data_IF_363397346717
#
_entry.id   IF_363397346717
#
_cell.length_a   1.000
_cell.length_b   1.000
_cell.length_c   1.000
_cell.angle_alpha   90.00
_cell.angle_beta   90.00
_cell.angle_gamma   90.00
#
_symmetry.space_group_name_H-M   'P 1'
#
loop_
_entity.id
_entity.type
_entity.pdbx_description
1 polymer ?
#
# COMPACT_ATOMS: atom_id res chain seq x y z
N UNK A 1 -31.94 0.94 -29.26
CA UNK A 1 -30.59 0.96 -28.70
C UNK A 1 -30.45 1.86 -28.02
N UNK A 2 -29.68 1.34 -26.49
CA UNK A 2 -29.02 1.91 -25.83
C UNK A 2 -28.44 3.12 -25.89
N UNK A 3 -28.82 4.51 -25.60
CA UNK A 3 -28.43 5.84 -26.01
C UNK A 3 -26.76 5.96 -25.51
N UNK A 4 -26.20 6.65 -26.42
CA UNK A 4 -24.55 6.14 -26.52
C UNK A 4 -23.74 6.78 -24.96
N UNK A 5 -24.60 7.68 -24.07
CA UNK A 5 -24.32 7.97 -22.45
C UNK A 5 -24.50 6.12 -21.71
N UNK A 6 -25.50 6.05 -22.40
CA UNK A 6 -25.99 4.78 -20.90
C UNK A 6 -25.09 3.95 -21.55
N UNK A 7 -24.59 3.47 -23.17
CA UNK A 7 -23.65 2.18 -23.10
C UNK A 7 -22.52 2.40 -22.22
N UNK A 8 -21.68 4.00 -22.17
CA UNK A 8 -20.48 4.06 -21.57
C UNK A 8 -20.41 4.53 -20.16
N UNK A 9 -22.05 4.55 -19.77
CA UNK A 9 -21.85 4.06 -18.21
C UNK A 9 -22.13 2.88 -18.02
N UNK A 10 -22.71 1.89 -18.46
CA UNK A 10 -22.73 0.48 -18.44
C UNK A 10 -21.25 -0.39 -18.42
N UNK A 11 -20.50 -0.06 -19.22
CA UNK A 11 -19.02 0.10 -19.66
C UNK A 11 -17.89 0.10 -18.41
N UNK A 12 -18.50 1.41 -17.89
CA UNK A 12 -17.61 1.77 -16.77
C UNK A 12 -17.99 1.00 -15.73
N UNK A 13 -19.05 0.96 -15.19
CA UNK A 13 -19.77 -0.02 -14.04
C UNK A 13 -19.30 -1.17 -14.64
N UNK A 14 -18.99 -2.54 -15.58
CA UNK A 14 -18.43 -3.50 -15.17
C UNK A 14 -16.94 -3.33 -15.19
N UNK A 15 -16.49 -2.28 -15.90
CA UNK A 15 -15.01 -2.18 -15.91
C UNK A 15 -14.77 -1.81 -14.41
N UNK A 16 -15.86 -1.01 -13.66
CA UNK A 16 -15.06 -0.82 -12.12
C UNK A 16 -15.16 -1.83 -11.50
N UNK A 17 -16.04 -3.24 -11.83
CA UNK A 17 -16.52 -4.31 -10.93
C UNK A 17 -15.19 -5.23 -11.31
N UNK A 18 -14.30 -5.42 -12.28
CA UNK A 18 -13.28 -5.69 -12.49
C UNK A 18 -11.77 -4.95 -12.50
N UNK A 19 -11.82 -3.99 -12.24
CA UNK A 19 -11.13 -3.56 -11.73
C UNK A 19 -10.89 -3.13 -10.16
N UNK A 20 -12.08 -3.37 -9.35
CA UNK A 20 -12.23 -3.30 -8.38
C UNK A 20 -11.39 -4.56 -7.77
N UNK A 21 -11.50 -5.69 -8.50
CA UNK A 21 -11.60 -7.09 -8.18
C UNK A 21 -9.82 -7.13 -8.35
N UNK A 22 -9.69 -6.81 -9.60
CA UNK A 22 -7.78 -6.77 -9.45
C UNK A 22 -7.47 -5.90 -8.66
N UNK A 23 -7.70 -4.69 -8.00
CA UNK A 23 -7.17 -4.65 -6.96
C UNK A 23 -7.13 -5.06 -5.83
N UNK A 24 -8.25 -5.57 -5.41
CA UNK A 24 -8.23 -6.68 -4.52
C UNK A 24 -7.57 -7.57 -4.38
N UNK A 25 -7.03 -8.12 -5.53
CA UNK A 25 -6.23 -9.33 -5.58
C UNK A 25 -4.28 -8.54 -5.52
N UNK A 26 -4.20 -7.46 -5.54
CA UNK A 26 -2.62 -6.89 -5.64
C UNK A 26 -2.58 -6.99 -3.94
N UNK A 27 -3.50 -6.97 -3.12
CA UNK A 27 -2.95 -7.17 -1.90
C UNK A 27 -2.86 -8.54 -1.39
N UNK A 28 -3.43 -9.73 -1.87
CA UNK A 28 -3.27 -10.77 -1.81
C UNK A 28 -1.38 -11.10 -2.66
N UNK A 29 -1.42 -10.59 -3.64
CA UNK A 29 -0.22 -10.69 -4.81
C UNK A 29 1.08 -10.02 -3.66
N UNK A 30 0.59 -9.10 -2.81
CA UNK A 30 1.72 -8.55 -2.44
C UNK A 30 2.45 -7.30 -3.14
N UNK A 31 1.97 -6.94 -4.54
CA UNK A 31 2.65 -5.87 -5.17
C UNK A 31 1.43 -5.99 -6.33
N UNK A 32 1.75 -4.18 -6.98
CA UNK A 32 0.48 -3.53 -8.01
C UNK A 32 1.41 -3.73 -9.48
N UNK A 33 1.08 -4.09 -10.29
CA UNK A 33 1.13 -4.01 -11.84
C UNK A 33 2.36 -5.21 -11.78
N UNK A 34 2.49 -6.48 -11.44
CA UNK A 34 3.17 -7.21 -11.49
C UNK A 34 4.88 -7.13 -10.71
N UNK A 35 4.72 -6.10 -10.21
CA UNK A 35 5.99 -5.58 -8.77
C UNK A 35 5.52 -6.15 -7.61
N UNK A 36 6.07 -7.17 -7.02
CA UNK A 36 6.40 -7.49 -5.81
C UNK A 36 6.96 -6.82 -4.97
N UNK A 37 6.41 -6.34 -3.50
CA UNK A 37 6.78 -5.79 -2.39
C UNK A 37 8.08 -6.46 -1.87
N UNK A 38 8.68 -6.17 -1.26
CA UNK A 38 10.11 -6.57 -1.00
C UNK A 38 9.32 -7.29 0.45
N UNK A 39 9.68 -8.09 0.43
CA UNK A 39 9.37 -8.90 1.86
C UNK A 39 9.64 -8.69 3.52
N UNK A 40 9.19 -8.68 4.84
CA UNK A 40 9.09 -8.27 5.88
C UNK A 40 10.41 -8.54 6.28
N UNK A 41 11.14 -7.76 6.75
CA UNK A 41 12.52 -8.35 7.35
C UNK A 41 12.15 -8.94 8.97
N UNK A 42 11.39 -8.65 9.51
CA UNK A 42 10.72 -8.95 10.48
C UNK A 42 10.07 -10.63 10.30
N UNK A 43 10.30 -11.45 10.40
CA UNK A 43 9.46 -13.03 10.06
C UNK A 43 8.68 -13.44 10.84
N UNK A 44 8.46 -12.35 12.34
CA UNK A 44 7.60 -12.79 13.35
C UNK A 44 6.64 -11.95 13.04
N UNK A 45 6.49 -11.20 12.26
CA UNK A 45 5.67 -9.87 12.56
C UNK A 45 4.29 -10.70 11.66
N UNK A 46 2.98 -10.06 12.64
CA UNK A 46 1.35 -10.11 12.45
C UNK A 46 1.54 -9.93 11.05
N UNK A 47 0.26 -11.00 10.53
CA UNK A 47 -0.45 -10.89 9.08
C UNK A 47 0.21 -11.10 8.51
N UNK A 48 -0.27 -11.04 7.16
CA UNK A 48 0.57 -10.90 5.59
C UNK A 48 1.50 -9.61 5.73
N UNK A 49 2.18 -9.79 4.53
CA UNK A 49 2.47 -8.11 3.85
C UNK A 49 1.83 -7.45 2.78
N UNK A 50 1.45 -5.91 3.42
CA UNK A 50 0.35 -4.50 2.95
C UNK A 50 -1.17 -5.37 3.78
N UNK A 51 -1.31 -6.79 4.61
CA UNK A 51 -3.11 -7.16 5.23
C UNK A 51 -2.14 -8.00 6.62
N UNK A 52 -2.17 -6.54 7.76
CA UNK A 52 -2.29 -7.06 9.22
C UNK A 52 -3.27 -6.99 9.28
N UNK A 53 -4.25 -5.86 9.49
CA UNK A 53 -5.80 -5.81 9.58
C UNK A 53 -6.57 -5.94 8.94
N UNK A 54 -6.12 -5.69 7.52
CA UNK A 54 -7.06 -5.67 6.58
C UNK A 54 -8.02 -4.02 6.39
N UNK A 55 -7.36 -3.21 7.00
CA UNK A 55 -7.98 -1.75 7.32
C UNK A 55 -8.21 -1.04 6.05
N UNK A 56 -7.11 -1.00 5.30
CA UNK A 56 -6.70 -0.42 3.79
C UNK A 56 -7.24 -1.40 2.98
N UNK A 57 -7.45 -2.21 2.45
CA UNK A 57 -8.19 -3.21 2.00
C UNK A 57 -9.32 -2.71 1.65
N UNK A 58 -10.15 -3.05 2.84
CA UNK A 58 -11.34 -2.58 3.30
C UNK A 58 -11.29 -1.22 3.01
N UNK A 59 -11.27 -0.42 3.36
CA UNK A 59 -11.66 1.18 2.99
C UNK A 59 -11.81 1.74 1.67
N UNK A 60 -10.95 0.94 0.58
CA UNK A 60 -10.97 1.28 -0.52
C UNK A 60 -12.65 1.53 -1.06
N UNK A 61 -12.73 2.76 -2.06
CA UNK A 61 -14.30 3.02 -2.61
C UNK A 61 -14.10 3.31 -3.85
N UNK A 62 -14.27 2.71 -4.72
CA UNK A 62 -14.60 2.65 -6.57
C UNK A 62 -16.32 3.00 -6.75
N UNK A 63 -15.84 4.39 -7.13
CA UNK A 63 -17.38 5.09 -7.89
C UNK A 63 -16.80 5.61 -9.37
N UNK A 64 -17.95 5.45 -10.25
CA UNK A 64 -18.06 6.02 -11.89
C UNK A 64 -18.58 7.68 -11.60
N UNK A 65 -17.62 8.47 -12.22
CA UNK A 65 -17.24 9.82 -12.07
C UNK A 65 -17.19 10.10 -13.17
N UNK A 66 -17.95 10.86 -14.64
CA UNK A 66 -17.84 10.94 -15.55
C UNK A 66 -17.80 10.41 -16.71
N UNK A 67 -16.17 10.38 -17.25
CA UNK A 67 -15.82 9.41 -18.02
C UNK A 67 -14.70 8.08 -17.51
N UNK A 68 -14.71 8.04 -15.92
CA UNK A 68 -13.73 6.88 -15.60
C UNK A 68 -14.23 6.46 -14.77
N UNK A 69 -13.19 5.61 -13.65
CA UNK A 69 -13.60 4.55 -12.45
C UNK A 69 -12.59 5.35 -11.38
N UNK A 70 -12.93 5.96 -10.26
CA UNK A 70 -12.33 6.42 -9.89
C UNK A 70 -12.53 5.92 -8.07
N UNK A 71 -11.21 5.72 -7.82
CA UNK A 71 -10.59 4.85 -6.32
C UNK A 71 -10.41 6.19 -5.43
N UNK A 72 -11.08 5.92 -3.73
CA UNK A 72 -10.77 6.74 -2.78
C UNK A 72 -10.77 5.86 -1.34
N UNK A 73 -9.91 6.33 -0.92
CA UNK A 73 -9.68 6.08 0.93
C UNK A 73 -10.08 6.91 1.73
N UNK A 74 -10.42 6.91 2.98
CA UNK A 74 -10.53 7.90 4.02
C UNK A 74 -9.25 7.63 4.88
N UNK A 75 -8.33 6.85 4.83
CA UNK A 75 -6.93 6.84 5.61
C UNK A 75 -5.94 7.73 5.19
N UNK A 76 -5.34 8.34 5.68
CA UNK A 76 -4.55 9.56 5.34
C UNK A 76 -3.06 8.97 4.98
N UNK A 77 -2.94 7.37 5.59
CA UNK A 77 -1.82 6.59 4.84
C UNK A 77 -1.94 6.21 3.66
N UNK A 78 -3.20 5.88 3.06
CA UNK A 78 -2.92 4.93 1.62
C UNK A 78 -2.26 5.85 0.74
N UNK A 79 -2.52 7.15 0.79
CA UNK A 79 -1.54 7.90 -0.58
C UNK A 79 -0.40 7.57 -0.69
N UNK A 80 0.61 7.52 0.61
CA UNK A 80 2.05 7.15 0.83
C UNK A 80 1.96 5.86 0.58
N UNK A 81 1.18 5.43 0.78
CA UNK A 81 1.92 3.57 0.05
C UNK A 81 1.78 3.69 -1.46
N UNK A 82 0.28 4.68 -2.30
CA UNK A 82 0.53 4.18 -3.76
C UNK A 82 1.99 4.92 -3.79
N UNK A 83 2.10 6.33 -3.96
CA UNK A 83 2.86 7.36 -4.05
C UNK A 83 4.59 6.56 -3.83
N UNK A 84 4.22 5.94 -2.57
CA UNK A 84 5.41 5.75 -2.03
C UNK A 84 6.30 7.32 -1.47
N UNK A 85 7.52 7.11 -1.36
CA UNK A 85 8.59 8.45 -1.16
C UNK A 85 9.63 7.72 0.19
N UNK A 86 9.92 9.09 0.00
CA UNK A 86 11.60 8.90 1.09
C UNK A 86 10.96 10.36 2.29
N UNK A 87 11.33 9.77 3.63
CA UNK A 87 10.40 10.41 4.55
C UNK A 87 11.74 9.93 5.72
N UNK A 88 12.10 11.27 6.60
CA UNK A 88 12.94 11.41 7.48
C UNK A 88 12.16 10.52 8.74
N UNK A 89 12.85 9.82 9.69
CA UNK A 89 12.25 9.34 10.63
C UNK A 89 13.07 9.55 11.91
N UNK A 90 12.79 9.99 12.84
CA UNK A 90 13.10 10.17 14.44
C UNK A 90 13.17 8.73 15.13
N UNK A 91 14.46 8.56 15.23
CA UNK A 91 14.77 7.06 15.57
C UNK A 91 15.69 7.44 17.21
N UNK A 92 14.92 7.26 18.63
CA UNK A 92 14.90 7.35 19.49
C UNK A 92 16.01 6.94 20.17
N UNK A 93 16.66 7.00 21.13
CA UNK A 93 18.08 6.48 22.01
C UNK A 93 17.85 4.67 22.02
N UNK A 94 18.50 3.69 21.90
CA UNK A 94 17.95 2.56 21.79
C UNK A 94 19.45 1.70 21.58
N UNK A 95 19.35 0.34 22.55
CA UNK A 95 20.55 -0.58 22.36
C UNK A 95 20.49 -1.37 21.56
N UNK A 96 21.99 -1.37 21.05
CA UNK A 96 21.73 -2.59 19.65
C UNK A 96 22.80 -3.79 20.02
N UNK A 97 22.37 -5.01 20.07
CA UNK A 97 23.60 -5.97 20.15
C UNK A 97 23.94 -6.57 18.98
N UNK A 98 25.17 -6.52 18.52
CA UNK A 98 25.88 -7.37 17.09
C UNK A 98 26.27 -9.03 17.62
N UNK A 99 25.08 -9.52 16.67
CA UNK A 99 24.99 -11.01 17.08
C UNK A 99 25.96 -12.20 16.90
N UNK A 100 26.76 -11.23 16.04
CA UNK A 100 28.26 -11.89 15.47
C UNK A 100 29.30 -11.83 16.82
N UNK A 101 29.61 -10.74 17.92
CA UNK A 101 30.28 -10.47 18.79
C UNK A 101 29.76 -10.66 20.23
N UNK A 102 28.44 -10.30 20.14
CA UNK A 102 27.86 -10.51 21.11
C UNK A 102 27.64 -9.48 21.91
N UNK A 103 28.61 -8.04 21.99
CA UNK A 103 28.92 -7.32 22.25
C UNK A 103 27.38 -6.07 22.00
N UNK A 104 26.93 -5.35 22.99
CA UNK A 104 25.78 -4.17 23.33
C UNK A 104 26.28 -2.94 22.82
N UNK A 105 25.76 -2.02 22.32
CA UNK A 105 26.33 -0.59 22.33
C UNK A 105 24.66 0.53 22.71
N UNK A 106 25.21 1.20 22.92
CA UNK A 106 24.17 2.08 23.41
C UNK A 106 23.95 3.18 22.15
N UNK A 107 23.02 3.41 21.36
CA UNK A 107 22.62 3.81 19.69
C UNK A 107 22.23 5.45 19.81
N UNK A 108 22.73 6.49 19.94
CA UNK A 108 21.87 7.95 20.48
C UNK A 108 21.01 8.31 19.13
N UNK A 109 19.95 8.92 19.69
CA UNK A 109 19.09 9.43 18.95
C UNK A 109 19.31 9.82 17.72
N UNK A 110 18.65 10.21 16.53
CA UNK A 110 19.19 10.15 15.40
C UNK A 110 18.28 10.18 14.50
N UNK A 111 18.44 11.33 13.22
CA UNK A 111 17.50 10.85 11.95
C UNK A 111 17.59 10.06 11.32
N UNK A 112 17.16 9.02 10.29
CA UNK A 112 17.11 8.23 9.43
C UNK A 112 16.32 8.46 8.46
N UNK A 113 16.52 8.65 6.84
CA UNK A 113 15.71 8.23 5.93
C UNK A 113 15.54 6.91 5.67
N UNK A 114 13.95 7.11 5.41
CA UNK A 114 13.52 5.68 5.05
C UNK A 114 13.41 5.85 3.64
N UNK A 115 13.11 5.03 2.55
CA UNK A 115 12.47 4.95 1.11
C UNK A 115 11.25 3.88 1.44
N UNK A 116 10.10 4.75 1.07
CA UNK A 116 8.65 3.37 0.76
C UNK A 116 8.81 3.25 -0.87
N UNK A 117 9.00 1.91 -0.98
CA UNK A 117 8.28 1.21 -2.64
C UNK A 117 6.81 2.11 -2.82
N UNK A 118 7.05 2.89 -3.94
CA UNK A 118 5.26 3.29 -4.78
C UNK A 118 4.70 1.46 -4.86
N UNK A 119 3.66 1.97 -5.01
CA UNK A 119 2.67 0.87 -5.43
C UNK A 119 1.45 1.69 -6.70
N UNK A 120 2.27 1.38 -7.60
CA UNK A 120 1.62 2.01 -8.56
C UNK A 120 -0.03 2.08 -8.66
N UNK A 121 -0.66 2.24 -8.46
CA UNK A 121 -2.21 2.42 -8.22
C UNK A 121 -2.87 2.74 -9.68
#
# INVERSE_FOLDING_TARGET
MPKPDELIRNILSDMKVELTEMFDRNFERKGFFGSKWKPRKNKKAKGSLLHVTGKMRRSIRASVRGKGVHYSSPLPYTALHNEGGKFAQNVRTHTRTNRRTGKTYTVRSHTRQITMPNASL
#
